data_IF_159956465368
#
_entry.id   IF_159956465368
#
_cell.length_a   1.000
_cell.length_b   1.000
_cell.length_c   1.000
_cell.angle_alpha   90.00
_cell.angle_beta   90.00
_cell.angle_gamma   90.00
#
_symmetry.space_group_name_H-M   'P 1'
#
loop_
_entity.id
_entity.type
_entity.pdbx_description
1 polymer ?
#
# COMPACT_ATOMS: atom_id res chain seq x y z
N UNK A 1 15.92 -8.47 -10.68
CA UNK A 1 15.03 -7.57 -9.73
C UNK A 1 14.44 -6.29 -10.38
N UNK A 2 14.21 -6.37 -11.06
CA UNK A 2 13.36 -5.71 -12.11
C UNK A 2 12.12 -6.46 -12.70
N UNK A 3 12.36 -7.07 -13.07
CA UNK A 3 11.69 -8.35 -13.48
C UNK A 3 10.13 -8.69 -12.30
N UNK A 4 10.84 -8.94 -11.11
CA UNK A 4 9.82 -9.16 -9.78
C UNK A 4 8.78 -7.82 -9.61
N UNK A 5 9.20 -6.59 -10.06
CA UNK A 5 8.54 -5.16 -9.59
C UNK A 5 7.58 -5.23 -10.87
N UNK A 6 7.79 -5.62 -12.22
CA UNK A 6 7.03 -5.78 -13.13
C UNK A 6 5.91 -6.67 -13.16
N UNK A 7 6.22 -7.94 -12.56
CA UNK A 7 5.69 -8.76 -12.32
C UNK A 7 4.31 -8.56 -10.97
N UNK A 8 4.79 -7.61 -9.95
CA UNK A 8 3.42 -7.55 -9.19
C UNK A 8 2.73 -6.17 -9.74
N UNK A 9 3.11 -5.33 -10.59
CA UNK A 9 2.49 -5.05 -11.19
C UNK A 9 1.61 -4.97 -12.48
N UNK A 10 1.57 -6.00 -12.58
CA UNK A 10 0.95 -6.46 -13.73
C UNK A 10 -0.03 -7.16 -13.03
N UNK A 11 0.05 -8.03 -11.45
CA UNK A 11 -0.91 -8.24 -11.17
C UNK A 11 -1.97 -7.67 -10.71
N UNK A 12 -0.99 -6.34 -10.17
CA UNK A 12 -2.13 -5.72 -9.43
C UNK A 12 -3.12 -4.66 -10.03
N UNK A 13 -2.39 -4.53 -11.47
CA UNK A 13 -3.27 -4.01 -12.85
C UNK A 13 -4.59 -4.71 -13.32
N UNK A 14 -4.13 -6.51 -13.37
CA UNK A 14 -4.90 -7.18 -13.95
C UNK A 14 -5.80 -8.02 -13.12
N UNK A 15 -5.43 -8.16 -11.75
CA UNK A 15 -6.47 -8.85 -10.67
C UNK A 15 -6.76 -8.05 -9.69
N UNK A 16 -6.51 -6.54 -9.62
CA UNK A 16 -6.57 -5.74 -8.04
C UNK A 16 -5.91 -6.44 -6.68
N UNK A 17 -5.27 -7.46 -6.98
CA UNK A 17 -4.63 -7.79 -5.77
C UNK A 17 -2.97 -7.76 -5.64
N UNK A 18 -2.99 -7.88 -4.63
CA UNK A 18 -1.38 -7.03 -3.57
C UNK A 18 -1.12 -8.42 -2.39
N UNK A 19 0.38 -9.14 -2.41
CA UNK A 19 0.59 -9.80 -1.59
C UNK A 19 0.73 -9.15 -0.05
N UNK A 20 0.02 -9.66 0.98
CA UNK A 20 0.25 -8.77 2.64
C UNK A 20 2.35 -8.92 2.56
N UNK A 21 2.73 -9.44 2.23
CA UNK A 21 4.40 -9.84 2.42
C UNK A 21 4.55 -8.43 1.81
N UNK A 22 3.97 -7.76 0.95
CA UNK A 22 4.36 -6.64 -0.09
C UNK A 22 3.95 -5.68 0.70
N UNK A 23 2.77 -5.37 1.29
CA UNK A 23 2.29 -4.39 2.49
C UNK A 23 3.61 -4.16 3.58
N UNK A 24 3.74 -5.45 4.02
CA UNK A 24 4.81 -5.64 5.71
C UNK A 24 6.26 -4.92 5.05
N UNK A 25 6.76 -5.08 3.49
CA UNK A 25 7.85 -4.98 3.20
C UNK A 25 7.55 -3.08 3.10
N UNK A 26 6.87 -2.75 2.74
CA UNK A 26 5.96 -1.00 2.55
C UNK A 26 6.39 -0.33 3.56
N UNK A 27 5.85 -0.90 4.41
CA UNK A 27 5.88 -0.77 6.30
C UNK A 27 7.10 -0.42 6.77
N UNK A 28 7.99 -2.01 6.68
CA UNK A 28 8.59 -1.95 7.22
C UNK A 28 10.05 -0.91 6.70
N UNK A 29 9.90 -0.24 5.55
CA UNK A 29 10.90 0.75 4.46
C UNK A 29 10.39 2.35 5.29
N UNK A 30 9.18 2.54 5.86
CA UNK A 30 8.83 3.55 6.21
C UNK A 30 9.73 4.10 7.49
N UNK A 31 10.06 2.74 8.38
CA UNK A 31 11.39 2.74 9.48
C UNK A 31 12.76 2.55 9.22
N UNK A 32 13.15 2.47 7.72
CA UNK A 32 14.31 2.39 7.69
C UNK A 32 14.81 3.93 6.48
N UNK A 33 15.65 4.74 7.16
CA UNK A 33 15.74 5.73 6.79
C UNK A 33 16.28 5.91 5.02
N UNK A 34 16.99 4.64 4.22
CA UNK A 34 17.32 4.24 3.28
C UNK A 34 15.81 4.06 2.36
N UNK A 35 15.01 3.15 3.34
CA UNK A 35 13.92 3.22 2.58
C UNK A 35 12.47 3.91 2.85
N UNK A 36 12.68 4.90 3.07
CA UNK A 36 11.47 6.00 3.28
C UNK A 36 11.22 6.35 1.47
N UNK A 37 11.96 6.50 0.77
CA UNK A 37 11.67 6.83 -0.51
C UNK A 37 11.04 5.98 -1.35
N UNK A 38 10.97 4.46 -0.68
CA UNK A 38 10.71 3.58 -1.38
C UNK A 38 8.85 3.22 -1.23
N UNK A 39 9.03 3.65 0.50
CA UNK A 39 7.56 3.61 0.87
C UNK A 39 6.89 4.38 0.52
N UNK A 40 7.15 5.77 0.24
CA UNK A 40 6.10 7.09 0.19
C UNK A 40 5.83 6.48 -1.69
N UNK A 41 6.41 6.27 -2.33
CA UNK A 41 6.36 5.91 -4.02
C UNK A 41 5.52 4.67 -4.39
N UNK A 42 5.95 3.72 -3.02
CA UNK A 42 4.74 2.73 -3.37
C UNK A 42 3.54 2.75 -2.67
N UNK A 43 3.06 3.56 -1.31
CA UNK A 43 1.69 3.89 -0.96
C UNK A 43 1.19 5.00 -2.02
N UNK A 44 2.03 5.81 -2.27
CA UNK A 44 1.47 6.82 -3.45
C UNK A 44 0.87 6.07 -4.73
N UNK A 45 1.72 4.95 -4.85
CA UNK A 45 0.90 4.14 -6.42
C UNK A 45 -0.28 3.20 -5.69
N UNK A 46 -0.37 3.11 -4.23
CA UNK A 46 -1.55 2.20 -3.60
C UNK A 46 -2.60 3.21 -3.98
N UNK A 47 -2.59 4.51 -3.31
CA UNK A 47 -3.08 5.30 -3.10
C UNK A 47 -4.15 6.17 -4.81
N UNK A 48 -3.22 6.22 -5.24
CA UNK A 48 -3.65 6.23 -6.87
C UNK A 48 -4.22 5.42 -7.38
N UNK A 49 -4.29 3.87 -7.12
CA UNK A 49 -4.93 2.88 -7.53
C UNK A 49 -6.14 2.63 -7.15
N UNK A 50 -6.30 3.02 -6.07
CA UNK A 50 -7.50 2.96 -5.34
C UNK A 50 -8.68 3.75 -5.64
N UNK A 51 -8.11 5.54 -5.85
CA UNK A 51 -8.82 6.37 -6.35
C UNK A 51 -9.14 5.79 -8.23
N UNK A 52 -8.44 5.31 -8.63
CA UNK A 52 -8.66 5.12 -10.20
C UNK A 52 -9.62 3.07 -10.40
N UNK A 53 -9.15 2.82 -9.53
CA UNK A 53 -9.69 0.95 -9.65
C UNK A 53 -11.08 0.75 -8.54
N UNK A 54 -11.12 1.45 -6.96
CA UNK A 54 -12.34 1.33 -6.26
C UNK A 54 -11.72 0.33 -5.06
N UNK A 55 -10.73 -0.04 -5.53
CA UNK A 55 -10.42 -1.60 -4.62
C UNK A 55 -9.00 -1.73 -4.84
N UNK A 56 -8.58 -2.57 -3.70
CA UNK A 56 -7.28 -3.44 -3.76
C UNK A 56 -7.53 -4.86 -2.98
N UNK A 57 -7.05 -5.98 -3.21
CA UNK A 57 -7.23 -6.91 -2.34
C UNK A 57 -5.80 -7.44 -1.93
N UNK A 58 -5.63 -7.50 -0.96
CA UNK A 58 -4.19 -7.96 0.00
C UNK A 58 -4.75 -9.31 0.69
N UNK A 59 -3.43 -9.99 -0.11
CA UNK A 59 -3.69 -11.95 -0.22
C UNK A 59 -2.49 -11.70 0.86
N UNK A 60 -2.73 -12.39 2.06
CA UNK A 60 -2.22 -12.87 3.08
C UNK A 60 -1.93 -13.83 3.02
N UNK A 61 -2.60 -15.51 2.81
CA UNK A 61 -2.85 -16.56 2.15
C UNK A 61 -3.80 -17.35 1.64
N UNK A 62 -3.53 -17.94 0.98
CA UNK A 62 -4.54 -18.67 0.39
C UNK A 62 -6.39 -18.55 0.84
N UNK A 63 -6.39 -18.26 2.25
CA UNK A 63 -8.09 -18.08 2.60
C UNK A 63 -8.22 -16.96 3.45
N UNK A 64 -7.03 -15.81 3.19
CA UNK A 64 -7.23 -14.67 3.94
C UNK A 64 -7.04 -13.59 2.93
N UNK A 65 -7.92 -12.62 2.52
CA UNK A 65 -8.25 -11.48 1.85
C UNK A 65 -8.68 -10.69 2.37
N UNK A 66 -7.74 -9.44 2.74
CA UNK A 66 -8.47 -7.93 3.28
C UNK A 66 -8.61 -7.13 1.38
N UNK A 67 -9.67 -6.24 1.85
CA UNK A 67 -10.24 -5.67 0.44
C UNK A 67 -9.94 -4.24 1.50
N UNK A 68 -9.32 -3.47 0.87
CA UNK A 68 -9.19 -2.33 0.44
C UNK A 68 -10.41 -1.18 -0.34
N UNK A 69 -10.97 -0.56 0.19
CA UNK A 69 -11.76 0.26 -0.19
C UNK A 69 -11.46 1.75 -0.69
N UNK A 70 -10.90 2.21 0.43
CA UNK A 70 -10.80 3.94 0.87
C UNK A 70 -9.50 3.69 1.08
N UNK A 71 -8.77 4.97 0.81
CA UNK A 71 -7.50 5.50 1.27
C UNK A 71 -7.86 5.18 2.57
N UNK A 72 -8.57 5.73 3.93
CA UNK A 72 -8.70 5.31 4.73
C UNK A 72 -8.64 3.64 5.02
N UNK A 73 -9.01 2.83 4.20
CA UNK A 73 -9.07 1.18 4.60
C UNK A 73 -6.89 0.96 4.36
N UNK A 74 -6.01 1.50 3.76
CA UNK A 74 -5.29 1.41 3.37
C UNK A 74 -4.77 1.68 4.83
N UNK A 75 -4.80 2.93 5.34
CA UNK A 75 -4.23 3.86 6.16
C UNK A 75 -4.18 3.04 7.33
N UNK A 76 -5.75 2.62 7.67
CA UNK A 76 -5.87 1.45 8.61
C UNK A 76 -5.00 0.50 9.16
N UNK A 77 -4.75 -0.02 7.41
CA UNK A 77 -4.15 -1.40 7.49
C UNK A 77 -2.59 -1.36 8.03
N UNK A 78 -2.20 0.17 7.58
CA UNK A 78 -0.54 0.70 7.57
C UNK A 78 -0.15 0.58 9.29
N UNK A 79 -1.38 1.43 9.84
CA UNK A 79 -1.62 1.93 11.55
C UNK A 79 -1.43 0.01 12.44
N UNK A 80 -2.32 -0.86 11.55
CA UNK A 80 -2.57 -2.20 12.58
C UNK A 80 -1.29 -2.91 12.48
N UNK A 81 -0.68 -2.46 11.21
CA UNK A 81 0.90 -3.17 10.97
C UNK A 81 1.97 -2.43 12.00
N UNK A 82 1.85 -1.61 11.93
CA UNK A 82 2.87 -0.51 12.88
C UNK A 82 2.43 0.57 13.29
N UNK A 83 1.56 1.05 14.52
CA UNK A 83 1.26 2.16 14.70
C UNK A 83 1.94 3.38 14.91
N UNK A 84 3.21 3.28 14.42
CA UNK A 84 3.89 4.87 14.34
C UNK A 84 3.54 5.27 13.18
N UNK A 85 2.84 4.58 12.00
CA UNK A 85 2.80 5.14 10.51
C UNK A 85 1.67 5.52 10.56
N UNK A 86 1.52 6.76 10.70
CA UNK A 86 0.11 7.97 10.52
C UNK A 86 -0.32 8.20 9.22
N UNK A 87 -0.37 7.83 7.75
CA UNK A 87 -0.49 8.04 6.29
C UNK A 87 -1.13 9.36 6.37
N UNK A 88 -2.75 9.28 7.15
CA UNK A 88 -3.48 10.07 6.97
C UNK A 88 -2.90 11.91 7.40
N UNK A 89 -1.59 12.21 8.39
CA UNK A 89 -1.29 13.02 9.11
C UNK A 89 -0.13 13.68 8.59
N UNK A 90 0.40 12.53 7.12
CA UNK A 90 1.86 12.96 6.76
C UNK A 90 1.62 14.12 5.72
N UNK A 91 2.61 15.12 5.45
CA UNK A 91 2.21 15.80 4.92
C UNK A 91 2.79 15.50 3.14
N UNK A 92 3.30 14.32 2.90
CA UNK A 92 3.09 13.76 1.76
C UNK A 92 1.89 13.47 1.24
N UNK A 93 1.25 12.61 2.15
CA UNK A 93 0.15 12.35 1.77
C UNK A 93 -1.18 12.99 2.17
N UNK A 94 -1.27 13.96 2.91
CA UNK A 94 -2.40 14.74 3.37
C UNK A 94 -3.45 15.27 2.04
N UNK A 95 -3.05 15.30 0.85
CA UNK A 95 -3.79 15.35 -0.09
C UNK A 95 -4.51 14.32 -1.10
N UNK A 96 -4.39 13.40 -0.85
CA UNK A 96 -5.16 12.34 -0.72
C UNK A 96 -6.06 12.53 0.33
N UNK A 97 -6.28 12.44 1.83
CA UNK A 97 -7.10 12.48 2.96
C UNK A 97 -8.15 13.72 2.70
N UNK A 98 -7.55 15.18 2.77
CA UNK A 98 -8.18 16.45 2.65
C UNK A 98 -9.11 16.89 1.39
N UNK A 99 -9.91 15.28 0.69
CA UNK A 99 -11.01 16.04 0.27
C UNK A 99 -11.81 14.60 0.82
#
# INVERSE_FOLDING_TARGET
>A
MIEYQIEILKRLKKENVINYNEIIKITDAFQIASGQGLAIGKTKGMLDFLIKCGEIIVKKDEKIKIVLKTKYDLAKLYLSIDSYITIEKDVIFNSYFSR
#
